data_IF_772041264173
#
_entry.id   IF_772041264173
#
_cell.length_a   1.000
_cell.length_b   1.000
_cell.length_c   1.000
_cell.angle_alpha   90.00
_cell.angle_beta   90.00
_cell.angle_gamma   90.00
#
_symmetry.space_group_name_H-M   'P 1'
#
loop_
_entity.id
_entity.type
_entity.pdbx_description
1 polymer ?
#
# COMPACT_ATOMS: atom_id res chain seq x y z
N UNK A 1 62.34 38.78 -5.52
CA UNK A 1 61.37 39.88 -5.96
C UNK A 1 59.77 39.89 -4.87
N UNK A 2 59.45 40.93 -4.62
CA UNK A 2 58.41 40.69 -3.05
C UNK A 2 57.24 40.29 -3.41
N UNK A 3 56.16 39.80 -2.99
CA UNK A 3 54.80 39.74 -2.25
C UNK A 3 53.50 40.93 -3.00
N UNK A 4 52.76 40.77 -3.38
CA UNK A 4 51.67 41.21 -3.56
C UNK A 4 50.22 40.46 -3.21
N UNK A 5 49.44 39.95 -1.98
CA UNK A 5 48.98 39.59 -1.59
C UNK A 5 47.80 40.66 -1.19
N UNK A 6 46.62 40.62 -2.15
CA UNK A 6 45.59 41.44 -1.72
C UNK A 6 44.34 40.85 -1.47
N UNK A 7 43.98 40.93 0.01
CA UNK A 7 42.93 40.11 0.78
C UNK A 7 41.56 41.12 -0.24
N UNK A 8 40.70 40.12 -0.69
CA UNK A 8 39.43 40.18 -0.36
C UNK A 8 38.31 39.72 0.25
N UNK A 9 37.54 39.97 1.07
CA UNK A 9 36.91 39.65 2.26
C UNK A 9 35.86 39.83 1.15
N UNK A 10 34.88 38.53 1.25
CA UNK A 10 34.00 38.49 1.17
C UNK A 10 33.09 37.34 2.01
N UNK A 11 32.43 37.45 3.15
CA UNK A 11 31.20 37.06 3.99
C UNK A 11 30.13 37.00 2.93
N UNK A 12 30.21 35.75 2.93
CA UNK A 12 28.88 34.81 2.41
C UNK A 12 28.14 34.21 3.45
N UNK A 13 26.68 35.02 4.04
CA UNK A 13 25.98 34.44 4.51
C UNK A 13 25.44 32.97 3.91
N UNK A 14 26.00 31.93 4.64
CA UNK A 14 25.24 30.21 4.08
C UNK A 14 23.71 30.70 4.81
N UNK A 15 22.39 30.89 3.66
CA UNK A 15 21.22 31.18 4.30
C UNK A 15 21.11 29.46 3.82
N UNK A 16 21.38 28.60 4.74
CA UNK A 16 20.78 27.32 5.23
C UNK A 16 19.67 27.39 4.23
N UNK A 17 19.59 26.79 2.67
CA UNK A 17 18.56 26.60 1.78
C UNK A 17 18.15 25.44 2.77
N UNK A 18 16.83 25.31 3.31
CA UNK A 18 15.80 24.25 3.94
C UNK A 18 15.73 23.31 3.01
N UNK A 19 16.34 22.41 2.75
CA UNK A 19 15.67 20.59 2.11
C UNK A 19 14.29 20.80 2.20
N UNK A 20 13.67 21.59 1.21
CA UNK A 20 11.99 20.64 1.61
C UNK A 20 12.37 19.08 1.34
N UNK A 21 12.02 18.70 2.17
CA UNK A 21 12.20 17.26 2.79
C UNK A 21 10.75 16.67 1.21
N UNK A 22 11.11 15.74 0.70
CA UNK A 22 9.47 15.11 -0.28
C UNK A 22 8.79 14.63 0.69
N UNK A 23 8.69 14.22 1.69
CA UNK A 23 7.64 13.75 2.77
C UNK A 23 7.78 14.69 4.28
N UNK A 24 6.52 15.27 4.42
CA UNK A 24 6.42 15.41 6.14
C UNK A 24 7.06 14.65 6.84
N UNK A 25 8.20 14.69 8.37
CA UNK A 25 8.17 13.96 9.02
C UNK A 25 8.41 14.75 9.99
N UNK A 26 8.05 14.12 11.75
CA UNK A 26 7.80 14.20 12.94
C UNK A 26 9.44 14.81 13.11
N UNK A 27 10.31 14.17 12.40
CA UNK A 27 11.65 14.33 13.13
C UNK A 27 12.60 14.85 11.65
N UNK A 28 13.71 15.14 11.90
CA UNK A 28 14.70 15.51 10.62
C UNK A 28 15.72 14.08 10.85
N UNK A 29 15.75 13.81 9.41
CA UNK A 29 16.53 12.02 8.94
C UNK A 29 18.27 12.59 9.08
N UNK A 30 18.63 11.75 9.27
CA UNK A 30 20.12 11.21 9.41
C UNK A 30 20.50 10.01 8.63
N UNK A 31 20.87 9.51 7.52
CA UNK A 31 21.20 8.17 6.96
C UNK A 31 21.11 7.65 5.96
N UNK A 32 21.20 6.69 5.35
CA UNK A 32 21.21 6.41 4.04
C UNK A 32 19.62 6.28 3.80
N UNK A 33 19.59 6.35 2.49
CA UNK A 33 18.12 6.29 1.99
C UNK A 33 17.37 5.11 0.97
N UNK A 34 16.63 4.32 1.42
CA UNK A 34 16.54 2.93 1.19
C UNK A 34 15.01 3.18 0.34
N UNK A 35 14.88 3.13 -0.90
CA UNK A 35 13.81 3.28 -1.51
C UNK A 35 12.71 2.25 -1.29
N UNK A 36 11.70 2.52 -1.05
CA UNK A 36 10.29 1.75 -0.31
C UNK A 36 10.25 0.76 0.68
N UNK A 37 11.00 0.84 1.57
CA UNK A 37 10.83 0.97 3.10
C UNK A 37 9.88 2.30 3.71
N UNK A 38 9.32 1.62 4.96
CA UNK A 38 8.48 2.79 5.22
C UNK A 38 9.21 3.91 6.19
N UNK A 39 9.04 4.86 5.64
CA UNK A 39 10.08 6.22 6.01
C UNK A 39 9.71 7.17 7.45
N UNK A 40 9.20 6.53 7.88
CA UNK A 40 8.82 6.34 9.66
C UNK A 40 9.16 5.51 10.38
N UNK A 41 10.07 6.42 11.40
CA UNK A 41 10.15 5.65 12.83
C UNK A 41 9.31 4.43 13.17
N UNK A 42 9.40 3.19 13.77
CA UNK A 42 9.23 1.95 14.04
C UNK A 42 8.10 2.67 14.99
N UNK A 43 6.46 2.12 14.78
CA UNK A 43 5.71 2.59 15.98
C UNK A 43 5.01 4.11 15.48
N UNK A 44 5.22 4.39 14.68
CA UNK A 44 4.66 5.64 13.59
C UNK A 44 4.13 5.67 12.83
N UNK A 45 2.42 5.83 12.41
CA UNK A 45 1.80 5.75 11.30
C UNK A 45 1.69 7.31 10.74
N UNK A 46 1.19 7.53 9.90
CA UNK A 46 0.98 8.77 8.83
C UNK A 46 -0.44 8.39 8.13
N UNK A 47 -1.34 8.97 8.34
CA UNK A 47 -2.31 9.68 7.74
C UNK A 47 -2.66 10.53 6.96
N UNK A 48 -3.39 11.03 5.69
CA UNK A 48 -3.88 12.23 4.83
C UNK A 48 -4.78 12.04 5.42
N UNK A 49 -5.47 13.18 5.56
CA UNK A 49 -6.91 13.81 5.91
C UNK A 49 -6.99 15.12 4.77
N UNK A 50 -7.50 14.60 3.87
CA UNK A 50 -8.26 15.23 2.48
C UNK A 50 -8.77 16.69 2.97
N UNK A 51 -8.37 17.27 2.26
CA UNK A 51 -9.36 18.74 2.69
C UNK A 51 -10.61 18.16 2.31
N UNK A 52 -11.89 19.05 3.02
CA UNK A 52 -13.00 18.63 2.97
C UNK A 52 -13.65 17.10 3.23
N UNK A 53 -12.62 16.35 4.06
CA UNK A 53 -12.62 14.99 4.00
C UNK A 53 -12.37 14.72 5.67
N UNK A 54 -12.12 13.08 5.92
CA UNK A 54 -11.73 12.78 7.47
C UNK A 54 -11.06 11.90 7.35
N UNK A 55 -10.58 10.69 8.00
CA UNK A 55 -9.68 10.09 8.42
C UNK A 55 -10.64 9.26 9.56
N UNK A 56 -10.21 8.00 9.88
CA UNK A 56 -11.11 7.39 10.85
C UNK A 56 -9.11 6.18 11.35
N UNK A 57 -9.56 6.54 12.82
CA UNK A 57 -8.09 5.47 13.02
C UNK A 57 -8.45 5.07 14.53
N UNK A 58 -7.90 3.76 14.87
CA UNK A 58 -8.45 3.05 16.34
C UNK A 58 -6.94 3.78 17.15
N UNK A 59 -7.18 4.20 17.97
CA UNK A 59 -6.14 4.56 19.12
C UNK A 59 -6.18 4.09 20.31
N UNK A 60 -4.97 3.57 21.14
CA UNK A 60 -4.62 3.28 22.47
C UNK A 60 -4.51 4.15 23.47
N UNK A 61 -5.03 3.89 24.53
CA UNK A 61 -4.46 5.25 25.79
C UNK A 61 -3.10 5.11 26.19
N UNK A 62 -2.58 6.17 25.55
CA UNK A 62 -1.40 6.57 25.31
C UNK A 62 -0.45 6.76 24.07
N UNK A 63 -1.26 6.51 23.16
CA UNK A 63 -0.85 7.04 21.46
C UNK A 63 -0.64 8.65 21.44
N UNK A 64 0.56 9.22 20.91
CA UNK A 64 0.70 10.49 20.72
C UNK A 64 0.14 10.60 19.40
N UNK A 65 -0.54 11.94 19.14
CA UNK A 65 -1.54 12.03 17.97
C UNK A 65 -0.60 13.32 17.80
N UNK A 66 -0.32 13.58 16.36
CA UNK A 66 0.48 14.51 15.99
C UNK A 66 -0.50 15.04 14.72
N UNK A 67 -1.13 16.33 14.76
CA UNK A 67 -1.45 16.99 13.41
C UNK A 67 -0.62 18.05 13.12
N UNK A 68 -0.45 18.16 11.82
CA UNK A 68 0.65 19.09 10.95
C UNK A 68 -0.35 19.70 9.83
N UNK A 69 -0.76 21.31 9.99
CA UNK A 69 -1.10 21.90 9.03
C UNK A 69 -0.19 22.16 7.68
N UNK A 70 -0.22 21.53 6.68
CA UNK A 70 0.72 21.50 5.68
C UNK A 70 1.00 22.48 4.67
N UNK A 71 0.06 23.12 4.58
CA UNK A 71 -0.28 24.75 4.01
C UNK A 71 -0.41 25.96 4.88
N UNK A 72 -1.11 25.54 6.03
CA UNK A 72 -1.27 26.84 6.91
C UNK A 72 -2.86 26.85 6.86
N UNK A 73 -3.19 27.78 8.19
CA UNK A 73 -4.34 28.27 7.87
C UNK A 73 -5.61 27.17 7.68
N UNK A 74 -5.74 25.72 7.68
CA UNK A 74 -7.07 24.89 7.86
C UNK A 74 -6.72 24.18 8.62
N UNK A 75 -8.27 24.35 9.13
CA UNK A 75 -9.07 23.99 10.28
C UNK A 75 -9.12 22.71 10.50
N UNK A 76 -8.55 21.76 11.62
CA UNK A 76 -8.76 20.75 11.82
C UNK A 76 -10.01 20.19 13.46
N UNK A 77 -10.63 19.12 12.82
CA UNK A 77 -11.44 18.80 14.18
C UNK A 77 -10.98 17.42 14.33
N UNK A 78 -10.94 16.85 15.59
CA UNK A 78 -10.55 16.05 16.50
C UNK A 78 -11.52 15.35 17.53
N UNK A 79 -12.44 14.02 16.88
CA UNK A 79 -13.06 13.76 18.05
C UNK A 79 -12.48 12.36 18.40
N UNK A 80 -12.88 11.93 19.70
CA UNK A 80 -12.06 10.59 20.14
C UNK A 80 -13.46 9.88 20.59
N UNK A 81 -13.80 8.95 19.96
CA UNK A 81 -14.81 8.33 20.58
C UNK A 81 -14.44 6.84 21.46
N UNK A 82 -14.75 6.95 22.62
CA UNK A 82 -14.47 5.22 23.80
C UNK A 82 -15.16 4.43 23.06
N UNK A 83 -15.51 3.37 23.54
CA UNK A 83 -16.02 1.77 23.44
C UNK A 83 -17.39 2.04 23.33
N UNK A 84 -18.37 2.59 24.17
CA UNK A 84 -19.48 3.07 24.58
C UNK A 84 -20.19 4.47 23.23
N UNK A 85 -19.18 5.12 22.67
CA UNK A 85 -19.63 5.59 21.55
C UNK A 85 -19.59 7.26 21.93
N UNK A 86 -19.53 7.21 23.07
CA UNK A 86 -19.23 8.79 23.86
C UNK A 86 -17.78 9.60 23.43
N UNK A 87 -17.48 10.74 23.02
CA UNK A 87 -16.65 11.48 23.22
C UNK A 87 -16.74 12.40 24.15
N UNK A 88 -15.33 13.19 24.60
CA UNK A 88 -15.23 13.84 25.23
C UNK A 88 -13.93 14.71 24.89
N UNK A 89 -13.93 16.56 25.36
CA UNK A 89 -12.11 16.82 24.30
C UNK A 89 -11.30 16.16 25.80
N UNK A 90 -11.71 16.34 26.56
CA UNK A 90 -10.77 15.46 28.24
C UNK A 90 -9.78 14.03 27.59
N UNK A 91 -11.06 13.29 26.27
CA UNK A 91 -9.89 11.85 25.28
C UNK A 91 -9.02 12.42 25.25
N UNK A 92 -8.40 13.62 24.64
CA UNK A 92 -7.60 13.94 24.33
C UNK A 92 -6.62 15.41 25.09
N UNK A 93 -6.72 14.88 26.09
CA UNK A 93 -6.04 16.13 26.92
C UNK A 93 -6.68 17.75 27.41
N UNK A 94 -7.91 17.65 26.45
CA UNK A 94 -7.93 18.94 26.48
C UNK A 94 -8.90 19.70 27.94
N UNK A 95 -9.06 20.61 28.08
CA UNK A 95 -10.17 20.72 28.92
C UNK A 95 -11.62 21.43 28.76
N UNK A 96 -11.85 21.69 27.03
CA UNK A 96 -12.80 22.25 26.78
C UNK A 96 -13.17 21.62 25.54
N UNK A 97 -13.82 21.18 25.03
CA UNK A 97 -14.11 20.81 23.77
C UNK A 97 -15.19 22.26 22.83
N UNK A 98 -15.76 21.72 21.85
CA UNK A 98 -17.17 22.31 21.21
C UNK A 98 -17.72 21.24 20.34
N UNK A 99 -18.70 21.51 20.22
CA UNK A 99 -19.67 20.87 19.24
C UNK A 99 -19.16 19.97 18.05
N UNK A 100 -18.87 19.00 17.67
CA UNK A 100 -18.19 18.56 16.29
C UNK A 100 -18.95 18.91 14.78
N UNK A 101 -19.40 20.30 14.58
CA UNK A 101 -19.54 20.68 13.38
C UNK A 101 -19.12 19.72 11.85
N UNK A 102 -17.59 20.22 12.14
CA UNK A 102 -16.87 19.46 11.45
C UNK A 102 -17.27 18.08 10.63
N UNK A 103 -17.48 17.08 11.71
CA UNK A 103 -18.02 15.95 11.59
C UNK A 103 -19.15 15.89 11.34
N UNK A 104 -20.41 16.62 11.53
CA UNK A 104 -21.28 16.72 10.98
C UNK A 104 -21.79 16.71 9.73
N UNK A 105 -20.67 17.80 9.24
CA UNK A 105 -20.81 18.18 7.89
C UNK A 105 -20.45 17.68 6.79
N UNK A 106 -18.97 16.79 7.30
CA UNK A 106 -18.55 15.94 6.51
C UNK A 106 -20.10 14.66 6.36
N UNK A 107 -20.28 14.58 7.02
CA UNK A 107 -21.26 13.30 7.37
C UNK A 107 -22.93 13.70 6.30
N UNK A 108 -23.22 14.77 5.99
CA UNK A 108 -24.30 15.59 5.90
C UNK A 108 -23.87 15.44 4.34
N UNK A 109 -22.74 15.62 4.24
CA UNK A 109 -21.79 15.31 2.08
C UNK A 109 -22.42 13.87 1.70
N UNK A 110 -22.10 14.05 0.48
CA UNK A 110 -22.31 12.77 -0.87
C UNK A 110 -21.08 12.56 -0.70
N UNK A 111 -20.12 13.09 -0.60
CA UNK A 111 -18.83 13.16 -0.81
C UNK A 111 -18.32 10.81 -0.60
N UNK A 112 -17.23 10.58 -1.45
CA UNK A 112 -17.00 9.22 -1.25
C UNK A 112 -16.28 9.41 0.22
N UNK A 113 -15.78 10.39 1.05
CA UNK A 113 -14.86 10.08 2.11
C UNK A 113 -16.22 10.53 3.05
N UNK A 114 -17.25 10.84 2.98
CA UNK A 114 -18.42 11.02 3.42
C UNK A 114 -19.47 9.47 3.53
N UNK A 115 -19.52 9.12 2.70
CA UNK A 115 -19.92 7.64 2.60
C UNK A 115 -18.57 6.28 3.63
N UNK A 116 -17.89 6.49 3.49
CA UNK A 116 -16.65 6.30 4.04
C UNK A 116 -16.86 6.08 5.82
N UNK A 117 -16.71 7.16 6.13
CA UNK A 117 -17.21 7.65 7.67
C UNK A 117 -18.64 7.16 8.17
N UNK A 118 -19.79 7.36 7.47
CA UNK A 118 -20.83 6.40 7.47
C UNK A 118 -20.62 4.97 7.24
N UNK A 119 -19.66 4.48 6.58
CA UNK A 119 -19.76 2.79 6.57
C UNK A 119 -18.66 2.25 7.95
N UNK A 120 -18.08 3.28 8.55
CA UNK A 120 -16.79 3.09 9.43
C UNK A 120 -17.63 3.23 11.13
N UNK A 121 -18.44 4.67 11.04
CA UNK A 121 -19.30 4.70 12.17
C UNK A 121 -20.23 3.76 13.10
N UNK A 122 -21.04 3.70 11.61
CA UNK A 122 -22.43 2.54 11.49
C UNK A 122 -22.14 0.95 11.90
N UNK A 123 -20.80 0.77 11.78
CA UNK A 123 -20.82 -0.36 12.83
C UNK A 123 -20.23 -0.55 14.23
N UNK A 124 -20.80 1.01 14.89
CA UNK A 124 -20.42 0.83 16.50
C UNK A 124 -21.97 1.83 16.91
N UNK A 125 -22.44 1.75 18.11
CA UNK A 125 -23.12 2.48 18.69
C UNK A 125 -22.37 4.09 18.90
N UNK A 126 -22.26 5.03 17.76
CA UNK A 126 -20.91 6.39 17.97
C UNK A 126 -22.32 6.87 18.01
N UNK A 127 -22.63 8.08 19.00
CA UNK A 127 -23.37 9.29 19.37
C UNK A 127 -22.73 10.25 18.78
N UNK A 128 -22.74 10.63 17.21
CA UNK A 128 -22.61 11.61 16.59
C UNK A 128 -23.26 13.11 16.91
N UNK A 129 -24.62 13.08 17.20
CA UNK A 129 -25.28 14.16 17.37
C UNK A 129 -24.68 14.95 18.72
N UNK A 130 -24.20 14.53 20.27
CA UNK A 130 -23.51 14.88 20.98
C UNK A 130 -22.35 15.10 20.84
N UNK A 131 -21.84 14.91 19.89
CA UNK A 131 -20.25 14.34 19.97
C UNK A 131 -19.38 15.90 20.01
N UNK A 132 -18.34 15.80 21.31
CA UNK A 132 -17.77 16.78 21.48
C UNK A 132 -15.88 16.84 21.37
N UNK A 133 -15.75 17.58 19.88
CA UNK A 133 -15.01 17.57 19.44
C UNK A 133 -13.84 18.78 20.15
N UNK A 134 -12.32 18.61 19.24
CA UNK A 134 -11.10 19.66 20.25
C UNK A 134 -10.87 20.11 18.14
N UNK A 135 -10.92 21.89 18.67
CA UNK A 135 -11.03 21.84 16.67
C UNK A 135 -9.87 22.73 17.21
N UNK A 136 -8.68 22.98 15.99
CA UNK A 136 -7.40 23.68 15.78
C UNK A 136 -8.01 24.88 15.38
N UNK A 137 -8.21 26.40 16.38
CA UNK A 137 -8.41 27.13 14.71
C UNK A 137 -7.36 28.03 14.43
N UNK A 138 -7.93 27.84 13.23
CA UNK A 138 -7.05 28.81 11.86
C UNK A 138 -7.05 29.90 11.56
N UNK A 139 -7.44 30.72 12.09
CA UNK A 139 -7.03 32.06 11.63
C UNK A 139 -5.74 32.34 11.21
N UNK A 140 -4.62 31.54 12.23
CA UNK A 140 -3.50 32.11 12.04
C UNK A 140 -2.27 30.85 12.10
N UNK A 141 -2.61 30.01 11.46
CA UNK A 141 -1.50 28.67 11.83
C UNK A 141 -0.55 28.74 10.88
N UNK A 142 0.78 28.49 11.00
CA UNK A 142 1.59 28.74 9.59
C UNK A 142 1.41 27.66 9.15
N UNK A 143 2.23 27.78 7.58
CA UNK A 143 2.86 25.96 7.27
C UNK A 143 3.66 25.49 8.03
N UNK A 144 3.44 23.49 8.14
CA UNK A 144 3.81 22.99 8.40
C UNK A 144 3.82 23.00 10.35
N UNK A 145 2.98 23.79 10.50
CA UNK A 145 2.62 24.10 12.15
C UNK A 145 1.86 22.54 12.71
N UNK A 146 2.76 22.58 14.25
CA UNK A 146 2.47 20.82 14.15
C UNK A 146 1.29 21.55 15.84
N UNK A 147 0.28 20.44 15.74
CA UNK A 147 -0.21 20.28 17.46
C UNK A 147 -0.59 18.91 17.91
N UNK A 148 0.07 18.49 19.26
CA UNK A 148 0.18 17.36 19.77
C UNK A 148 -0.93 16.87 20.87
N UNK A 149 -1.30 16.01 20.38
CA UNK A 149 -2.48 15.21 21.68
C UNK A 149 -1.94 14.35 21.72
N UNK A 150 -2.61 13.36 23.27
CA UNK A 150 -2.61 12.23 23.79
C UNK A 150 -3.90 11.64 23.68
N UNK A 151 -3.41 10.32 23.39
CA UNK A 151 -5.22 9.79 23.65
C UNK A 151 -4.73 9.55 25.50
N UNK A 152 -6.16 9.76 25.87
CA UNK A 152 -6.29 9.46 27.49
C UNK A 152 -7.24 8.27 27.18
N UNK A 153 -8.11 7.77 26.24
CA UNK A 153 -8.40 6.84 26.63
C UNK A 153 -8.10 5.92 25.44
N UNK A 154 -8.63 4.43 25.17
CA UNK A 154 -8.43 3.91 24.01
C UNK A 154 -9.63 4.37 22.92
N UNK A 155 -9.91 4.04 21.71
CA UNK A 155 -11.16 4.17 20.88
C UNK A 155 -10.77 4.43 20.04
N UNK A 156 -12.08 5.18 18.98
CA UNK A 156 -11.84 5.41 17.99
C UNK A 156 -11.57 7.05 17.41
N UNK A 157 -10.47 7.65 16.85
CA UNK A 157 -10.46 8.96 16.73
C UNK A 157 -10.84 8.87 15.29
N UNK A 158 -11.54 9.90 15.30
CA UNK A 158 -11.99 10.83 13.94
C UNK A 158 -11.16 12.36 13.82
N UNK A 159 -10.62 12.45 12.54
CA UNK A 159 -10.15 13.99 12.33
C UNK A 159 -10.54 14.31 11.36
N UNK A 160 -10.78 15.20 10.91
CA UNK A 160 -11.58 16.07 10.01
C UNK A 160 -10.71 17.68 9.25
N UNK A 161 -10.76 17.73 8.34
CA UNK A 161 -10.28 19.21 7.77
C UNK A 161 -11.42 19.45 6.73
N UNK A 162 -12.09 20.53 7.58
CA UNK A 162 -13.43 20.84 7.07
C UNK A 162 -13.14 22.32 6.08
N UNK A 163 -14.15 22.26 5.14
CA UNK A 163 -13.93 23.73 4.45
C UNK A 163 -14.99 23.31 3.43
N UNK A 164 -15.63 24.35 2.95
CA UNK A 164 -16.61 24.74 1.82
C UNK A 164 -15.48 24.57 0.53
N UNK A 165 -15.71 24.53 -1.00
CA UNK A 165 -15.45 24.81 -1.81
C UNK A 165 -15.24 26.08 -2.13
N UNK A 166 -14.16 26.72 -2.31
CA UNK A 166 -13.25 27.88 -2.20
C UNK A 166 -13.99 28.45 -3.49
N UNK A 167 -14.57 29.84 -2.99
CA UNK A 167 -15.02 30.90 -4.32
C UNK A 167 -13.47 31.57 -5.00
N UNK A 168 -13.95 31.78 -6.76
CA UNK A 168 -12.89 31.84 -7.38
C UNK A 168 -12.01 33.24 -6.87
N UNK A 169 -12.16 34.12 -5.98
CA UNK A 169 -11.98 34.72 -5.57
C UNK A 169 -11.59 34.81 -4.53
N UNK A 170 -11.93 34.10 -3.76
CA UNK A 170 -11.14 34.27 -2.22
C UNK A 170 -10.07 33.46 -1.84
N UNK A 171 -9.34 33.07 -2.71
CA UNK A 171 -7.84 32.51 -2.59
C UNK A 171 -7.92 31.78 -1.07
N UNK A 172 -8.82 30.79 -0.92
CA UNK A 172 -8.46 30.26 0.94
C UNK A 172 -9.20 28.83 -0.03
N UNK A 173 -8.11 27.53 -0.51
CA UNK A 173 -8.66 26.24 -0.86
C UNK A 173 -8.48 25.55 0.54
N UNK A 174 -9.10 24.53 0.52
CA UNK A 174 -9.33 23.72 1.72
C UNK A 174 -8.31 22.77 1.26
N UNK A 175 -6.83 22.23 2.47
CA UNK A 175 -5.84 21.68 2.08
C UNK A 175 -6.13 20.40 2.84
N UNK A 176 -5.02 19.45 2.74
CA UNK A 176 -5.08 18.28 3.57
C UNK A 176 -4.19 19.02 4.80
N UNK A 177 -4.90 17.96 6.20
CA UNK A 177 -4.26 18.01 7.38
C UNK A 177 -3.03 16.37 6.84
N UNK A 178 -2.08 16.75 7.71
CA UNK A 178 -1.61 15.24 7.98
C UNK A 178 -1.77 14.89 9.44
N UNK A 179 -1.57 13.29 9.50
CA UNK A 179 -2.14 13.04 10.80
C UNK A 179 -0.73 12.26 11.44
N UNK A 180 -0.19 12.00 12.26
CA UNK A 180 0.68 10.91 12.47
C UNK A 180 0.28 10.72 13.99
N UNK A 181 0.12 9.01 14.09
CA UNK A 181 -0.29 8.06 15.01
C UNK A 181 1.37 7.65 15.57
N UNK A 182 1.95 7.70 16.89
CA UNK A 182 3.13 7.19 17.67
C UNK A 182 2.48 5.96 18.43
N UNK A 183 2.34 4.86 18.13
CA UNK A 183 2.30 4.06 19.04
C UNK A 183 2.96 3.77 20.53
N UNK A 184 2.06 3.88 21.73
CA UNK A 184 2.30 3.63 22.67
C UNK A 184 2.76 2.20 23.03
N UNK A 185 2.43 1.07 22.56
CA UNK A 185 2.89 -0.72 21.94
C UNK A 185 2.85 -0.49 20.73
N UNK A 186 3.98 -0.70 20.22
CA UNK A 186 4.17 -0.36 18.60
C UNK A 186 4.17 -2.32 18.57
N UNK A 187 2.96 -2.66 17.71
CA UNK A 187 3.08 -4.33 17.45
C UNK A 187 4.14 -4.42 16.04
N UNK A 188 5.41 -5.34 16.48
CA UNK A 188 5.73 -5.48 15.82
C UNK A 188 5.68 -6.00 14.22
N UNK A 189 4.39 -6.76 14.13
CA UNK A 189 3.73 -6.62 12.86
C UNK A 189 2.60 -5.21 12.91
N UNK A 190 2.99 -4.73 11.29
CA UNK A 190 2.08 -3.59 11.17
C UNK A 190 0.81 -4.51 10.29
N UNK A 191 -0.07 -4.05 11.07
CA UNK A 191 -1.62 -4.99 10.71
C UNK A 191 -2.10 -3.81 9.53
N UNK A 192 -1.04 -3.82 7.99
CA UNK A 192 -2.08 -3.19 7.05
C UNK A 192 -2.95 -3.18 6.37
N UNK A 193 -3.87 -2.64 6.90
CA UNK A 193 -5.42 -3.41 5.90
C UNK A 193 -4.96 -3.13 4.65
N UNK A 194 -5.58 -3.99 3.81
CA UNK A 194 -5.31 -3.75 2.08
C UNK A 194 -6.20 -2.09 1.62
N UNK A 195 -5.57 -1.68 0.74
CA UNK A 195 -6.51 -0.33 0.80
C UNK A 195 -7.57 -0.55 -0.17
N UNK A 196 -8.54 0.31 0.07
CA UNK A 196 -9.82 0.04 -0.76
C UNK A 196 -9.64 -0.35 -2.31
N UNK A 197 -10.60 -1.14 -2.36
CA UNK A 197 -11.00 -1.62 -3.81
C UNK A 197 -10.84 -0.50 -4.68
N UNK A 198 -10.88 -0.70 -5.98
CA UNK A 198 -11.35 0.55 -7.06
C UNK A 198 -12.46 0.07 -7.27
N UNK A 199 -13.17 -1.05 -7.25
CA UNK A 199 -14.53 -0.81 -7.36
C UNK A 199 -15.57 -2.01 -6.43
N UNK A 200 -16.60 -1.85 -6.59
CA UNK A 200 -17.30 -3.61 -5.67
C UNK A 200 -16.32 -4.83 -6.45
N UNK A 201 -15.42 -5.02 -5.93
CA UNK A 201 -15.36 -6.67 -5.87
C UNK A 201 -16.09 -7.50 -5.85
N UNK A 202 -15.70 -8.85 -7.00
CA UNK A 202 -16.75 -10.13 -7.27
C UNK A 202 -16.39 -11.23 -6.52
N UNK A 203 -14.56 -10.95 -6.15
CA UNK A 203 -14.20 -11.34 -5.59
C UNK A 203 -13.18 -10.53 -4.62
N UNK A 204 -12.80 -10.90 -3.58
CA UNK A 204 -12.05 -10.01 -2.26
C UNK A 204 -11.02 -10.98 -1.37
N UNK A 205 -9.86 -11.79 -1.76
CA UNK A 205 -9.11 -12.89 -1.04
C UNK A 205 -7.78 -12.44 -0.69
N UNK A 206 -7.61 -12.33 0.86
CA UNK A 206 -6.69 -11.94 1.18
C UNK A 206 -5.73 -13.46 1.50
N UNK A 207 -4.45 -13.45 0.61
CA UNK A 207 -3.91 -15.14 0.79
C UNK A 207 -2.74 -14.92 2.06
N UNK A 208 -2.40 -15.37 2.97
CA UNK A 208 -2.06 -15.43 3.78
C UNK A 208 -0.29 -16.26 3.51
N UNK A 209 0.94 -15.59 4.35
CA UNK A 209 2.24 -16.18 3.62
C UNK A 209 2.29 -17.44 3.70
N UNK A 210 2.72 -18.03 2.68
CA UNK A 210 3.16 -19.70 2.28
C UNK A 210 1.87 -20.30 1.81
N UNK A 211 0.71 -19.35 1.64
CA UNK A 211 -0.17 -19.79 1.10
C UNK A 211 -0.67 -19.77 -0.35
N UNK A 212 -1.78 -20.46 -1.36
CA UNK A 212 -1.75 -20.24 -2.40
C UNK A 212 -3.22 -19.96 -2.94
N UNK A 213 -3.83 -19.26 -3.65
CA UNK A 213 -5.39 -19.89 -4.27
C UNK A 213 -5.70 -20.00 -5.18
N UNK A 214 -6.29 -20.55 -5.96
CA UNK A 214 -7.08 -20.41 -7.13
C UNK A 214 -8.72 -19.56 -7.29
N UNK A 215 -8.59 -18.78 -8.44
CA UNK A 215 -9.82 -18.51 -8.32
C UNK A 215 -10.26 -18.11 -9.93
N UNK A 216 -11.65 -17.82 -10.33
CA UNK A 216 -12.04 -17.65 -12.03
C UNK A 216 -11.47 -16.32 -11.90
N UNK A 217 -11.54 -15.84 -13.24
CA UNK A 217 -11.69 -14.64 -13.62
C UNK A 217 -12.28 -14.83 -15.51
N UNK A 218 -12.92 -14.21 -15.47
CA UNK A 218 -14.22 -14.25 -17.03
C UNK A 218 -13.93 -13.31 -18.09
N UNK A 219 -13.51 -13.71 -18.89
CA UNK A 219 -13.40 -12.39 -20.08
C UNK A 219 -14.37 -11.39 -20.28
N UNK A 220 -13.09 -10.49 -20.34
CA UNK A 220 -13.25 -9.16 -19.63
C UNK A 220 -13.12 -8.68 -18.12
N UNK A 221 -12.91 -9.39 -17.26
CA UNK A 221 -13.08 -8.96 -16.15
C UNK A 221 -11.91 -8.76 -15.56
N UNK A 222 -11.30 -7.79 -14.56
CA UNK A 222 -10.18 -7.29 -14.12
C UNK A 222 -9.91 -8.49 -13.01
N UNK A 223 -8.45 -8.41 -12.60
CA UNK A 223 -8.11 -8.91 -11.80
C UNK A 223 -6.62 -7.49 -11.12
N UNK A 224 -6.84 -7.96 -9.63
CA UNK A 224 -6.31 -7.07 -9.56
C UNK A 224 -5.12 -8.00 -8.01
N UNK A 225 -3.97 -7.67 -8.19
CA UNK A 225 -2.70 -8.26 -7.40
C UNK A 225 -1.78 -7.16 -6.78
N UNK A 226 -2.35 -7.00 -5.20
CA UNK A 226 -1.94 -6.16 -4.66
C UNK A 226 -0.76 -7.00 -3.39
N UNK A 227 0.24 -5.94 -3.15
CA UNK A 227 1.07 -6.16 -2.36
C UNK A 227 0.82 -5.15 -0.88
N UNK A 228 0.20 -5.99 0.16
CA UNK A 228 -1.21 -5.10 1.52
C UNK A 228 0.20 -4.60 2.20
N UNK A 229 1.45 -5.27 2.40
CA UNK A 229 2.48 -4.69 3.19
C UNK A 229 3.81 -3.76 2.54
N UNK A 230 3.65 -4.09 1.26
CA UNK A 230 5.07 -4.10 0.81
C UNK A 230 6.31 -5.14 0.86
N UNK A 231 7.01 -4.87 -0.19
CA UNK A 231 7.81 -6.01 -0.07
C UNK A 231 7.73 -7.37 0.14
N UNK A 232 5.99 -7.98 -0.72
CA UNK A 232 5.63 -9.14 -0.76
C UNK A 232 5.65 -9.80 -1.99
N UNK A 233 6.38 -10.89 -2.70
CA UNK A 233 6.00 -11.26 -3.86
C UNK A 233 4.91 -12.00 -4.09
N UNK A 234 4.47 -12.10 -5.37
CA UNK A 234 3.28 -13.08 -5.79
C UNK A 234 3.86 -14.01 -6.72
N UNK A 235 3.87 -15.57 -6.90
CA UNK A 235 3.60 -15.92 -7.87
C UNK A 235 2.29 -16.39 -8.38
N UNK A 236 2.17 -15.41 -10.09
CA UNK A 236 1.24 -15.64 -11.01
C UNK A 236 1.41 -16.87 -12.14
N UNK A 237 0.05 -17.19 -12.02
CA UNK A 237 -0.15 -18.21 -13.51
C UNK A 237 -1.71 -18.44 -13.80
N UNK A 238 -1.83 -18.17 -14.98
CA UNK A 238 -3.87 -18.76 -15.63
C UNK A 238 -3.64 -19.47 -16.81
N UNK A 239 -4.85 -20.45 -16.50
CA UNK A 239 -4.97 -21.01 -17.51
C UNK A 239 -6.19 -20.76 -18.42
N UNK A 240 -6.18 -20.63 -19.70
CA UNK A 240 -7.52 -20.72 -20.61
C UNK A 240 -8.50 -22.14 -19.93
N UNK A 241 -9.48 -21.66 -19.45
CA UNK A 241 -10.24 -22.46 -18.69
C UNK A 241 -11.21 -23.32 -19.78
N UNK A 242 -11.01 -22.75 -20.97
CA UNK A 242 -12.16 -23.75 -21.98
C UNK A 242 -10.94 -24.74 -22.54
N UNK A 243 -9.53 -24.70 -22.53
CA UNK A 243 -8.53 -25.59 -22.63
C UNK A 243 -8.42 -26.66 -21.73
N UNK A 244 -8.86 -26.17 -20.61
CA UNK A 244 -8.90 -27.14 -19.70
C UNK A 244 -9.64 -28.28 -19.15
N UNK A 245 -11.10 -27.64 -19.71
CA UNK A 245 -12.04 -28.28 -20.35
C UNK A 245 -11.85 -29.67 -20.95
N UNK A 246 -11.34 -29.39 -21.86
CA UNK A 246 -10.72 -30.26 -22.74
C UNK A 246 -9.10 -30.82 -22.80
N UNK A 247 -9.09 -31.05 -21.70
CA UNK A 247 -7.82 -31.40 -21.02
C UNK A 247 -6.91 -31.06 -21.94
N UNK A 248 -6.44 -29.59 -21.99
CA UNK A 248 -5.34 -28.95 -22.84
C UNK A 248 -4.61 -28.10 -21.43
N UNK A 249 -3.26 -27.92 -21.44
CA UNK A 249 -3.10 -26.81 -20.37
C UNK A 249 -2.24 -25.87 -21.18
N UNK A 250 -3.19 -24.80 -21.39
CA UNK A 250 -2.85 -23.84 -21.72
C UNK A 250 -2.36 -22.56 -20.81
N UNK A 251 -2.00 -22.98 -19.90
CA UNK A 251 -1.30 -21.83 -19.15
C UNK A 251 -0.03 -20.69 -19.73
N UNK A 252 -0.02 -19.60 -18.92
CA UNK A 252 0.87 -18.64 -19.60
C UNK A 252 2.36 -19.55 -19.87
N UNK A 253 2.70 -18.74 -21.19
CA UNK A 253 3.91 -19.33 -21.08
C UNK A 253 5.23 -18.63 -21.64
N UNK A 254 6.24 -17.78 -20.13
CA UNK A 254 7.16 -17.04 -20.25
C UNK A 254 7.85 -16.68 -21.68
N UNK A 255 8.25 -18.07 -22.36
CA UNK A 255 9.41 -18.50 -23.16
C UNK A 255 8.27 -17.34 -24.43
N UNK A 256 6.94 -17.68 -24.67
CA UNK A 256 6.41 -17.14 -25.33
C UNK A 256 6.20 -15.71 -25.30
N UNK A 257 5.64 -15.80 -24.29
CA UNK A 257 5.80 -14.08 -23.97
C UNK A 257 6.46 -13.04 -23.83
N UNK A 258 7.82 -13.33 -23.45
CA UNK A 258 9.24 -12.92 -23.72
C UNK A 258 9.22 -12.27 -25.41
N UNK A 259 9.07 -13.69 -26.53
CA UNK A 259 9.49 -13.72 -27.64
C UNK A 259 8.58 -12.70 -27.93
N UNK A 260 7.32 -12.56 -28.17
CA UNK A 260 6.54 -11.86 -28.57
C UNK A 260 6.04 -10.17 -28.25
N UNK A 261 6.84 -10.07 -27.14
CA UNK A 261 6.93 -8.90 -26.18
C UNK A 261 8.01 -8.41 -26.37
N UNK A 262 9.17 -8.80 -26.42
CA UNK A 262 10.39 -8.85 -26.76
C UNK A 262 11.46 -7.91 -25.52
N UNK A 263 10.51 -8.43 -24.26
CA UNK A 263 11.02 -7.58 -22.71
C UNK A 263 10.79 -9.03 -22.61
N UNK A 264 11.60 -9.00 -20.90
CA UNK A 264 11.59 -9.54 -20.07
C UNK A 264 9.89 -9.46 -19.22
N UNK A 265 9.13 -8.79 -19.52
CA UNK A 265 7.81 -8.97 -18.72
C UNK A 265 6.96 -7.76 -19.38
N UNK A 266 5.56 -8.15 -19.80
CA UNK A 266 4.82 -7.01 -20.29
C UNK A 266 4.70 -5.95 -19.27
N UNK A 267 4.77 -4.82 -19.94
CA UNK A 267 4.15 -3.81 -19.34
C UNK A 267 2.83 -2.69 -19.87
N UNK A 268 2.66 -1.85 -19.06
CA UNK A 268 1.25 -1.20 -19.72
C UNK A 268 1.62 -0.50 -21.22
N UNK A 269 0.49 -0.66 -22.11
CA UNK A 269 0.65 -0.21 -23.02
C UNK A 269 0.40 -1.34 -24.43
N UNK A 270 1.59 -1.25 -25.30
CA UNK A 270 1.23 -2.06 -26.51
C UNK A 270 2.14 -2.88 -26.39
N UNK A 271 2.88 -3.75 -25.74
CA UNK A 271 3.29 -4.86 -25.31
C UNK A 271 2.76 -5.17 -24.26
N UNK A 272 2.02 -5.32 -23.53
CA UNK A 272 1.00 -5.39 -22.32
C UNK A 272 0.65 -7.09 -22.27
N UNK A 273 0.61 -8.01 -23.11
CA UNK A 273 0.08 -9.19 -23.03
C UNK A 273 0.65 -10.26 -22.63
N UNK A 274 0.44 -10.97 -22.13
CA UNK A 274 0.54 -12.05 -21.14
C UNK A 274 0.24 -13.59 -22.55
N UNK A 275 0.79 -14.70 -23.08
CA UNK A 275 0.58 -15.36 -23.71
C UNK A 275 0.46 -16.74 -23.33
N UNK A 276 -0.17 -17.82 -23.93
CA UNK A 276 0.31 -19.32 -23.93
C UNK A 276 1.46 -19.74 -24.69
N UNK A 277 1.59 -21.01 -24.55
CA UNK A 277 2.15 -21.40 -25.55
C UNK A 277 2.27 -21.72 -26.81
N UNK A 278 0.48 -21.35 -27.27
CA UNK A 278 -0.06 -21.51 -28.61
C UNK A 278 -0.35 -20.27 -29.04
N UNK A 279 0.62 -19.16 -28.31
CA UNK A 279 0.32 -17.95 -28.73
C UNK A 279 -0.59 -16.89 -28.73
N UNK A 280 -1.86 -17.69 -27.60
CA UNK A 280 -3.23 -16.99 -27.45
C UNK A 280 -2.50 -16.54 -26.41
N UNK A 281 -3.27 -14.62 -26.56
CA UNK A 281 -3.64 -13.72 -25.73
C UNK A 281 -4.05 -14.25 -24.30
N UNK A 282 -3.87 -14.18 -23.09
CA UNK A 282 -4.21 -14.70 -21.90
C UNK A 282 -4.95 -13.02 -20.87
N UNK A 283 -4.05 -12.75 -20.83
CA UNK A 283 -4.14 -11.45 -20.17
C UNK A 283 -3.21 -9.72 -20.82
N UNK A 284 -4.17 -9.05 -20.27
CA UNK A 284 -3.68 -7.30 -20.37
C UNK A 284 -3.14 -6.79 -19.33
N UNK A 285 -2.06 -6.37 -19.27
CA UNK A 285 -1.74 -5.41 -18.37
C UNK A 285 -2.36 -4.08 -18.05
N UNK A 286 -3.29 -3.64 -17.53
CA UNK A 286 -3.83 -2.14 -17.55
C UNK A 286 -3.06 -1.33 -17.11
N UNK A 287 -2.33 -1.59 -15.42
CA UNK A 287 -1.71 -0.78 -14.76
C UNK A 287 -0.57 -1.54 -13.91
N UNK A 288 0.59 -0.76 -13.63
CA UNK A 288 1.34 -1.43 -12.69
C UNK A 288 1.55 -0.41 -12.17
N UNK A 289 2.34 -0.37 -10.93
CA UNK A 289 2.37 0.81 -9.46
C UNK A 289 3.82 0.43 -9.40
N UNK A 290 4.49 -0.74 -9.80
CA UNK A 290 5.83 -1.16 -9.08
C UNK A 290 6.80 -1.24 -10.08
N UNK A 291 6.62 -1.70 -11.64
CA UNK A 291 7.31 -1.47 -13.00
C UNK A 291 8.71 -2.99 -12.66
N UNK A 292 8.53 -3.96 -11.64
CA UNK A 292 9.56 -4.53 -11.30
C UNK A 292 8.91 -5.95 -11.17
N UNK A 293 9.36 -6.94 -11.74
CA UNK A 293 8.51 -8.13 -11.93
C UNK A 293 9.80 -9.32 -12.78
N UNK A 294 9.31 -10.84 -12.49
CA UNK A 294 10.07 -11.66 -13.17
C UNK A 294 9.26 -12.54 -13.78
N UNK A 295 9.96 -12.83 -15.04
CA UNK A 295 9.45 -13.87 -15.40
C UNK A 295 9.87 -15.29 -15.86
N UNK A 296 11.53 -15.57 -15.86
CA UNK A 296 12.50 -16.03 -16.52
C UNK A 296 12.61 -16.99 -15.09
N UNK A 297 12.36 -17.05 -13.54
CA UNK A 297 12.14 -17.23 -12.49
C UNK A 297 11.30 -18.50 -12.51
N UNK A 298 11.16 -19.71 -11.72
CA UNK A 298 10.03 -20.31 -11.30
C UNK A 298 9.78 -19.92 -9.99
N UNK A 299 8.27 -20.01 -9.74
CA UNK A 299 8.00 -20.17 -8.08
C UNK A 299 8.85 -21.17 -7.12
N UNK A 300 9.14 -20.65 -6.02
CA UNK A 300 9.93 -21.12 -5.32
C UNK A 300 10.01 -22.53 -4.73
N UNK A 301 10.65 -23.60 -4.90
CA UNK A 301 10.02 -25.15 -5.14
C UNK A 301 11.21 -25.52 -4.03
N UNK A 302 10.70 -26.54 -3.47
CA UNK A 302 11.48 -27.88 -1.98
C UNK A 302 12.98 -27.61 -2.23
N UNK A 303 13.52 -27.95 -3.92
CA UNK A 303 14.67 -27.89 -3.66
C UNK A 303 15.66 -26.76 -3.77
N UNK A 304 15.02 -25.87 -4.22
CA UNK A 304 15.65 -24.40 -3.93
C UNK A 304 15.65 -24.09 -2.44
N UNK A 305 14.61 -24.40 -1.41
CA UNK A 305 14.99 -24.71 0.11
C UNK A 305 16.02 -25.72 0.70
N UNK A 306 16.18 -27.04 0.40
CA UNK A 306 16.88 -27.91 0.49
C UNK A 306 18.58 -27.81 0.32
N UNK A 307 18.73 -27.20 -1.07
CA UNK A 307 20.12 -26.76 -1.65
C UNK A 307 20.38 -25.38 -0.60
N UNK A 308 19.60 -24.84 0.01
CA UNK A 308 20.46 -23.57 0.95
C UNK A 308 19.97 -23.92 2.32
N UNK A 309 19.57 -25.47 2.46
CA UNK A 309 20.27 -26.10 3.86
C UNK A 309 18.72 -25.94 4.64
N UNK A 310 17.77 -25.88 4.13
CA UNK A 310 16.12 -25.65 5.19
C UNK A 310 15.31 -26.51 3.97
N UNK A 311 15.57 -27.82 4.42
CA UNK A 311 14.95 -28.98 3.70
C UNK A 311 13.11 -29.16 4.72
N UNK A 312 12.20 -29.07 3.93
CA UNK A 312 10.81 -29.24 4.58
C UNK A 312 9.97 -27.52 4.29
N UNK A 313 11.03 -26.56 4.02
CA UNK A 313 10.19 -25.46 4.07
C UNK A 313 9.32 -25.20 2.83
N UNK A 314 8.07 -24.36 3.49
CA UNK A 314 6.57 -24.23 2.64
C UNK A 314 7.32 -23.31 1.49
N UNK A 315 6.82 -23.71 0.04
CA UNK A 315 7.22 -23.28 -1.02
C UNK A 315 6.02 -23.27 -1.83
N UNK A 316 6.04 -22.00 -2.72
CA UNK A 316 4.87 -21.90 -3.90
C UNK A 316 4.47 -22.72 -5.26
N UNK A 317 5.53 -23.88 -5.38
CA UNK A 317 5.23 -24.76 -6.42
C UNK A 317 4.83 -25.76 -5.78
N UNK A 318 4.59 -26.31 -4.52
CA UNK A 318 3.52 -26.84 -4.05
C UNK A 318 2.35 -26.75 -3.53
N UNK A 319 2.34 -25.55 -2.99
CA UNK A 319 1.29 -24.89 -2.98
C UNK A 319 -0.09 -24.71 -4.02
N UNK A 320 0.74 -24.15 -5.22
CA UNK A 320 0.04 -24.10 -6.43
C UNK A 320 -0.64 -25.64 -7.01
N UNK A 321 0.30 -27.10 -6.38
CA UNK A 321 -0.30 -27.74 -6.62
C UNK A 321 -1.44 -28.32 -6.22
N UNK A 322 -1.70 -27.91 -4.78
CA UNK A 322 -2.77 -28.43 -4.26
C UNK A 322 -3.92 -27.39 -4.39
N UNK A 323 -3.84 -26.23 -5.26
CA UNK A 323 -4.58 -25.41 -5.73
C UNK A 323 -5.24 -26.27 -7.10
N UNK A 324 -4.17 -26.31 -8.11
CA UNK A 324 -4.37 -26.97 -9.14
C UNK A 324 -4.71 -28.44 -9.15
N UNK A 325 -4.98 -29.07 -8.43
CA UNK A 325 -5.13 -30.29 -8.75
C UNK A 325 -7.06 -30.62 -8.23
N UNK A 326 -7.39 -28.78 -7.82
CA UNK A 326 -8.89 -29.41 -7.87
C UNK A 326 -9.45 -29.18 -9.69
N UNK A 327 -8.81 -28.23 -10.60
CA UNK A 327 -8.84 -28.53 -11.63
C UNK A 327 -8.39 -29.42 -12.57
N UNK A 328 -7.78 -30.31 -12.09
CA UNK A 328 -6.77 -31.81 -12.82
C UNK A 328 -5.69 -31.51 -13.41
N UNK A 329 -4.86 -30.14 -12.93
CA UNK A 329 -3.57 -30.08 -13.62
C UNK A 329 -2.70 -30.99 -13.31
N UNK A 330 -1.67 -31.54 -13.47
CA UNK A 330 -0.79 -32.38 -13.29
C UNK A 330 0.42 -31.89 -12.32
N UNK A 331 0.54 -32.34 -11.50
CA UNK A 331 1.89 -31.74 -10.71
C UNK A 331 3.08 -31.18 -11.10
N UNK A 332 3.50 -29.96 -11.01
CA UNK A 332 4.91 -29.90 -11.18
C UNK A 332 5.94 -29.49 -10.14
N UNK A 333 7.10 -30.05 -9.99
CA UNK A 333 8.18 -30.01 -9.52
C UNK A 333 8.38 -28.39 -9.21
N UNK A 334 8.24 -27.72 -10.20
CA UNK A 334 8.81 -26.23 -10.23
C UNK A 334 7.65 -25.61 -11.22
N UNK A 335 7.12 -24.77 -10.67
CA UNK A 335 5.98 -24.05 -11.33
C UNK A 335 6.90 -22.83 -12.21
N UNK A 336 6.07 -22.62 -13.45
CA UNK A 336 7.09 -21.38 -14.19
C UNK A 336 5.44 -20.08 -13.59
N UNK A 337 5.87 -19.23 -13.67
CA UNK A 337 5.04 -18.30 -12.86
C UNK A 337 5.55 -16.64 -13.50
N UNK A 338 4.94 -15.79 -13.37
CA UNK A 338 5.43 -14.58 -13.14
C UNK A 338 5.13 -14.21 -11.40
N UNK A 339 6.21 -13.50 -11.35
CA UNK A 339 6.25 -13.47 -10.14
C UNK A 339 6.82 -12.22 -10.23
N UNK A 340 5.44 -11.30 -9.45
CA UNK A 340 5.29 -10.09 -9.68
C UNK A 340 5.71 -9.59 -8.22
N UNK A 341 6.57 -8.25 -8.37
CA UNK A 341 6.93 -7.09 -7.17
C UNK A 341 8.52 -8.17 -7.11
N UNK A 342 8.66 -9.35 -7.50
CA UNK A 342 9.51 -9.18 -7.43
C UNK A 342 11.22 -8.97 -7.41
N UNK A 343 12.22 -8.72 -7.59
CA UNK A 343 13.42 -7.74 -8.01
C UNK A 343 14.53 -8.13 -8.19
N UNK A 344 14.07 -9.68 -9.45
CA UNK A 344 15.28 -10.20 -9.99
C UNK A 344 15.92 -9.73 -11.04
N UNK A 345 17.18 -9.47 -11.76
CA UNK A 345 18.26 -8.39 -12.65
C UNK A 345 18.87 -9.80 -13.22
N UNK A 346 19.32 -9.21 -14.28
CA UNK A 346 20.35 -9.76 -15.29
C UNK A 346 21.62 -8.79 -15.48
N UNK A 347 22.61 -8.89 -14.85
CA UNK A 347 23.92 -8.37 -15.67
C UNK A 347 24.54 -8.54 -16.81
N UNK A 348 25.61 -7.39 -17.10
CA UNK A 348 26.32 -7.79 -18.23
C UNK A 348 27.22 -9.09 -18.79
N UNK A 349 27.58 -9.66 -17.04
CA UNK A 349 27.94 -11.20 -16.92
C UNK A 349 27.12 -12.16 -17.35
N UNK A 350 25.54 -11.69 -17.62
CA UNK A 350 24.87 -13.01 -17.66
C UNK A 350 24.48 -13.44 -16.48
N UNK A 351 24.76 -13.43 -15.37
CA UNK A 351 23.92 -13.36 -13.86
C UNK A 351 22.64 -13.45 -13.49
N UNK A 352 22.05 -13.76 -13.33
CA UNK A 352 20.56 -13.92 -12.49
C UNK A 352 20.94 -13.47 -10.78
N UNK A 353 20.67 -12.19 -10.46
CA UNK A 353 20.51 -12.04 -8.76
C UNK A 353 19.01 -11.20 -8.84
N UNK A 354 19.12 -11.24 -6.96
CA UNK A 354 17.89 -10.46 -6.96
C UNK A 354 18.08 -9.32 -5.63
N UNK A 355 17.22 -8.70 -5.46
CA UNK A 355 17.48 -7.66 -4.28
C UNK A 355 16.15 -7.24 -3.62
N UNK A 356 15.99 -6.50 -2.48
CA UNK A 356 14.22 -6.46 -2.29
C UNK A 356 13.68 -6.43 -3.26
N UNK A 357 12.09 -6.49 -3.32
CA UNK A 357 11.65 -5.74 -4.22
C UNK A 357 10.68 -4.38 -3.79
N UNK A 358 10.51 -4.00 -4.99
CA UNK A 358 10.14 -2.36 -5.34
C UNK A 358 8.96 -2.00 -4.83
N UNK A 359 7.83 -2.69 -4.22
CA UNK A 359 6.89 -2.65 -4.07
C UNK A 359 6.66 -2.09 -2.34
N UNK A 360 5.60 -1.00 -2.28
CA UNK A 360 5.34 -0.33 -1.11
C UNK A 360 3.69 -0.87 -0.90
N UNK A 361 3.39 -0.63 0.94
CA UNK A 361 2.29 -0.77 1.18
C UNK A 361 0.65 -0.23 -0.08
N UNK A 362 0.24 -1.33 -0.51
CA UNK A 362 -1.01 -1.14 -0.88
C UNK A 362 -0.65 -0.69 -3.34
N UNK A 363 0.98 -0.82 -3.19
CA UNK A 363 1.12 -1.24 -4.96
C UNK A 363 0.48 -2.19 -5.44
N UNK A 364 0.28 -2.46 -6.73
CA UNK A 364 -0.20 -3.54 -7.52
C UNK A 364 0.23 -4.06 -8.86
N UNK A 365 -0.60 -4.85 -9.19
CA UNK A 365 -0.39 -4.46 -10.60
C UNK A 365 -2.06 -5.15 -10.82
N UNK A 366 -2.86 -4.36 -12.10
CA UNK A 366 -4.15 -4.70 -12.36
C UNK A 366 -3.87 -5.25 -14.12
N UNK A 367 -4.72 -6.47 -13.94
CA UNK A 367 -4.67 -7.19 -15.52
C UNK A 367 -6.02 -7.44 -15.72
N UNK A 368 -6.33 -7.10 -17.18
CA UNK A 368 -7.48 -7.21 -17.97
C UNK A 368 -7.71 -8.69 -18.68
N UNK A 369 -8.65 -9.61 -17.93
CA UNK A 369 -8.88 -11.37 -18.65
C UNK A 369 -9.28 -11.06 -20.37
N UNK A 370 -8.39 -11.99 -21.30
CA UNK A 370 -8.76 -11.58 -22.84
C UNK A 370 -9.86 -12.91 -23.31
N UNK A 371 -9.67 -14.09 -22.50
CA UNK A 371 -10.28 -15.31 -22.54
C UNK A 371 -10.78 -15.49 -21.01
N UNK A 372 -11.90 -16.58 -20.76
CA UNK A 372 -12.21 -17.16 -19.44
C UNK A 372 -10.70 -17.86 -18.76
N UNK A 373 -10.39 -17.84 -17.73
CA UNK A 373 -9.33 -18.12 -16.87
C UNK A 373 -9.66 -18.68 -16.03
N UNK A 374 -9.00 -19.59 -15.32
CA UNK A 374 -8.51 -20.09 -14.11
C UNK A 374 -7.15 -19.47 -13.42
N UNK A 375 -6.96 -18.30 -12.62
CA UNK A 375 -5.78 -17.73 -12.07
C UNK A 375 -5.55 -18.61 -11.22
N UNK A 376 -4.10 -18.42 -10.48
CA UNK A 376 -3.81 -18.81 -9.08
C UNK A 376 -2.55 -17.63 -9.07
N UNK A 377 -2.80 -16.88 -7.40
CA UNK A 377 -1.30 -16.53 -7.41
C UNK A 377 -1.02 -17.18 -5.63
N UNK A 378 0.01 -16.50 -5.23
CA UNK A 378 0.91 -17.16 -3.90
C UNK A 378 1.01 -15.70 -3.18
N UNK A 379 0.92 -15.93 -2.21
CA UNK A 379 1.63 -15.17 -1.00
C UNK A 379 3.32 -16.08 -0.37
N UNK A 380 4.43 -15.61 -1.06
CA UNK A 380 5.35 -16.10 -1.15
C UNK A 380 6.20 -16.51 0.00
N UNK A 381 6.61 -17.52 0.78
CA UNK A 381 6.77 -17.55 2.01
C UNK A 381 8.40 -17.29 2.25
N UNK A 382 9.09 -17.26 1.07
CA UNK A 382 10.58 -17.08 1.07
C UNK A 382 11.28 -15.69 2.22
N UNK A 383 11.81 -16.46 3.45
CA UNK A 383 12.15 -15.77 4.21
C UNK A 383 14.25 -15.74 4.31
N UNK A 384 14.34 -16.80 3.80
CA UNK A 384 15.92 -17.12 3.22
C UNK A 384 17.00 -16.15 3.02
N UNK A 385 16.53 -15.26 1.85
CA UNK A 385 16.61 -13.91 1.21
C UNK A 385 16.07 -12.89 0.90
N UNK A 386 16.32 -11.80 0.44
CA UNK A 386 16.12 -10.65 -0.01
C UNK A 386 14.56 -10.48 -0.53
N UNK A 387 14.15 -11.94 -1.56
CA UNK A 387 13.12 -12.00 -2.36
C UNK A 387 11.80 -11.29 -1.50
N UNK A 388 12.09 -11.48 0.27
CA UNK A 388 10.59 -10.62 0.41
C UNK A 388 10.87 -9.90 1.65
N UNK A 389 11.71 -9.11 1.46
CA UNK A 389 13.07 -8.35 2.40
C UNK A 389 13.16 -9.50 3.71
N UNK A 390 13.00 -10.42 3.55
CA UNK A 390 13.45 -11.52 4.62
C UNK A 390 12.15 -11.28 5.91
N UNK A 391 10.98 -10.96 5.37
CA UNK A 391 9.51 -10.99 5.88
C UNK A 391 8.38 -11.43 5.39
N UNK A 392 8.00 -12.29 4.98
CA UNK A 392 7.08 -12.72 4.15
C UNK A 392 5.60 -12.18 4.95
N UNK A 393 4.72 -11.20 4.18
CA UNK A 393 3.71 -10.72 4.32
C UNK A 393 2.44 -11.16 3.15
N UNK A 394 1.33 -10.78 3.59
CA UNK A 394 0.10 -11.09 2.79
C UNK A 394 0.04 -10.56 1.57
N UNK A 395 -1.13 -11.18 0.22
CA UNK A 395 -1.08 -10.69 -1.07
C UNK A 395 -2.60 -10.53 -0.75
N UNK A 396 -2.87 -9.05 -1.70
CA UNK A 396 -4.55 -8.96 -1.23
C UNK A 396 -4.97 -9.71 -3.09
N UNK A 397 -6.12 -10.40 -3.42
CA UNK A 397 -6.55 -10.85 -4.74
C UNK A 397 -7.71 -10.29 -5.03
N UNK A 398 -8.32 -9.30 -6.06
CA UNK A 398 -9.45 -8.81 -6.33
C UNK A 398 -9.71 -9.09 -7.71
N UNK A 399 -11.22 -9.49 -7.70
CA UNK A 399 -11.82 -9.67 -9.21
C UNK A 399 -12.72 -9.06 -9.56
#
# INVERSE_FOLDING_TARGET
>A
MNTLNLQYANGVHQRAHAQTLPFLSPTVRNGIIVPGLPTLPPGVERYVVKGGGSVTVKVEQGDNITLVDKDGLQAAELVLFDDNGSSKAAYLGQTRGQPAQGLQQILSGTSTSAKRLHRSLSKHDIDIVNAEAVYIANTHSLPGEQQQFSAQVSGTLVVTAPGLPMQVDAQNPVSDIILFIERVNPTTKRIVSPAEPLADPLQDVNIQPGQARAYIVKKGQYVQIMDVQGRECSDFQAFDLRALDNNRFEDIDPTTTRALVGGLYPMPGLYAKYYSISQQPLLEIIQDTVGRHDTFGLACTAKYYEDMGYPGHVNCSDNLNIEAAAYNIPERKGWPAINFFFNTMNDDSNAIFMDDPYSRPGDYVLMRALTDLVCFSTACPCDIDEANAWNPTDIQIRV
#
